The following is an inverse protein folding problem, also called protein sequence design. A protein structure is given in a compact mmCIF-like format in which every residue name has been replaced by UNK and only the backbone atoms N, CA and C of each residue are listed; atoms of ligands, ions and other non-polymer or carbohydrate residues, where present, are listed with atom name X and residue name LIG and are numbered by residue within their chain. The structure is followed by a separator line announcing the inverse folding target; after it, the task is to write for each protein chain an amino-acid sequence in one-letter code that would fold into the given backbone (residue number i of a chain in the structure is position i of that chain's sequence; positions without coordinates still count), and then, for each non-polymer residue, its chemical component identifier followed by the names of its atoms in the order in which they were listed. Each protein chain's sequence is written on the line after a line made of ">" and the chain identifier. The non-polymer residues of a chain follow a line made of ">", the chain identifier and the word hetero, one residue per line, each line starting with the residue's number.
data_IF_435213886655
#
_entry.id   IF_435213886655
#
_cell.length_a   1.000
_cell.length_b   1.000
_cell.length_c   1.000
_cell.angle_alpha   90.00
_cell.angle_beta   90.00
_cell.angle_gamma   90.00
#
_symmetry.space_group_name_H-M   'P 1'
#
loop_
_entity.id
_entity.type
_entity.pdbx_description
1 polymer ?
#
# COMPACT_ATOMS: atom_id res chain seq x y z
N UNK A 1 -29.80 -68.02 10.24
CA UNK A 1 -29.32 -69.67 10.31
C UNK A 1 -29.00 -69.91 8.92
N UNK A 2 -27.52 -71.24 9.29
CA UNK A 2 -27.17 -71.19 8.02
C UNK A 2 -26.71 -71.21 6.48
N UNK A 3 -25.53 -70.38 7.05
CA UNK A 3 -24.10 -70.95 6.67
C UNK A 3 -24.04 -70.93 4.75
N UNK A 4 -22.83 -70.22 4.00
CA UNK A 4 -22.61 -71.37 2.40
C UNK A 4 -22.42 -72.15 2.06
N UNK A 5 -21.84 -72.46 0.47
CA UNK A 5 -20.95 -72.98 0.30
C UNK A 5 -19.86 -71.47 -0.57
N UNK A 6 -18.50 -72.04 -0.51
CA UNK A 6 -17.30 -72.87 -0.53
C UNK A 6 -17.09 -73.40 -1.72
N UNK A 7 -15.67 -73.64 -2.43
CA UNK A 7 -14.98 -74.27 -1.70
C UNK A 7 -13.46 -73.14 -2.12
N UNK A 8 -12.36 -73.67 -1.20
CA UNK A 8 -11.04 -73.87 -1.21
C UNK A 8 -10.11 -74.29 -2.74
N UNK A 9 -8.75 -73.94 -2.66
CA UNK A 9 -8.10 -74.48 -2.01
C UNK A 9 -6.39 -73.63 -2.45
N UNK A 10 -5.13 -73.57 -1.68
CA UNK A 10 -4.70 -74.07 -0.37
C UNK A 10 -3.76 -73.14 -0.08
N UNK A 11 -2.43 -74.07 1.26
CA UNK A 11 -1.48 -72.84 1.72
C UNK A 11 -0.92 -74.45 1.97
N UNK A 12 0.31 -74.37 2.04
CA UNK A 12 1.31 -75.15 2.78
C UNK A 12 2.15 -74.04 4.39
N UNK A 13 2.42 -73.97 5.35
CA UNK A 13 3.11 -73.60 6.02
C UNK A 13 4.60 -74.66 6.08
N UNK A 14 5.93 -73.79 6.52
CA UNK A 14 6.07 -73.92 7.97
C UNK A 14 7.87 -72.67 7.78
N UNK A 15 8.11 -72.40 9.24
CA UNK A 15 9.38 -72.16 9.79
C UNK A 15 10.68 -72.20 9.02
N UNK A 16 11.58 -71.97 9.39
CA UNK A 16 11.91 -71.38 11.06
C UNK A 16 13.97 -70.55 10.85
N UNK A 17 13.98 -69.11 11.25
CA UNK A 17 15.07 -68.78 11.81
C UNK A 17 15.84 -67.26 11.56
N UNK A 18 16.21 -66.83 13.09
CA UNK A 18 17.16 -66.01 12.97
C UNK A 18 18.03 -64.78 11.99
N UNK A 19 17.40 -63.22 12.66
CA UNK A 19 18.07 -62.78 13.41
C UNK A 19 18.77 -61.54 12.69
N UNK A 20 18.41 -60.39 12.34
CA UNK A 20 19.69 -59.61 12.27
C UNK A 20 20.54 -58.79 10.85
N UNK A 21 20.92 -57.74 11.05
CA UNK A 21 20.85 -56.26 11.99
C UNK A 21 20.02 -55.31 10.75
N UNK A 22 19.00 -54.37 11.43
CA UNK A 22 19.01 -52.88 10.63
C UNK A 22 19.37 -52.31 10.49
N UNK A 23 20.44 -51.22 9.48
CA UNK A 23 21.01 -51.08 9.16
C UNK A 23 20.61 -49.32 9.93
N UNK A 24 21.67 -48.52 10.10
CA UNK A 24 21.49 -47.02 10.58
C UNK A 24 20.65 -46.10 9.44
N UNK A 25 19.63 -45.02 9.33
CA UNK A 25 19.92 -43.72 8.86
C UNK A 25 19.89 -42.85 9.90
N UNK A 26 20.95 -42.03 10.25
CA UNK A 26 20.63 -40.67 11.13
C UNK A 26 20.84 -39.62 10.32
N UNK A 27 20.47 -39.56 9.68
CA UNK A 27 20.37 -38.25 8.79
C UNK A 27 18.93 -37.96 8.24
N UNK A 28 17.98 -36.89 8.55
CA UNK A 28 18.26 -35.44 8.78
C UNK A 28 17.88 -34.83 9.02
N UNK A 29 17.66 -34.01 10.32
CA UNK A 29 17.02 -33.31 10.90
C UNK A 29 16.91 -31.52 10.16
N UNK A 30 16.49 -31.74 8.69
CA UNK A 30 16.38 -30.36 8.24
C UNK A 30 15.57 -29.41 8.47
N UNK A 31 15.97 -28.15 9.34
CA UNK A 31 14.89 -27.37 9.87
C UNK A 31 13.62 -27.11 8.66
N UNK A 32 12.26 -26.84 9.19
CA UNK A 32 11.19 -26.43 8.71
C UNK A 32 10.87 -24.81 8.09
N UNK A 33 11.28 -25.14 6.56
CA UNK A 33 11.20 -23.89 6.14
C UNK A 33 9.96 -22.68 6.52
N UNK A 34 10.29 -21.69 7.36
CA UNK A 34 9.41 -20.71 7.55
C UNK A 34 8.26 -20.42 6.07
N UNK A 35 7.33 -20.72 6.67
CA UNK A 35 5.80 -21.19 5.20
C UNK A 35 5.44 -19.54 5.22
N UNK A 36 6.51 -19.17 4.32
CA UNK A 36 6.46 -17.56 3.30
C UNK A 36 5.30 -17.97 2.39
N UNK A 37 4.33 -17.53 2.31
CA UNK A 37 2.87 -17.07 1.29
C UNK A 37 3.62 -16.52 0.03
N UNK A 38 4.54 -16.86 -0.52
CA UNK A 38 5.08 -16.79 -1.86
C UNK A 38 4.19 -16.85 -3.01
N UNK A 39 3.52 -15.54 -3.42
CA UNK A 39 2.51 -15.38 -4.41
C UNK A 39 3.18 -16.63 -5.31
N UNK A 40 2.43 -17.26 -6.48
CA UNK A 40 2.50 -17.73 -7.43
C UNK A 40 2.91 -17.43 -8.73
N UNK A 41 3.03 -16.26 -8.49
CA UNK A 41 3.47 -15.04 -9.55
C UNK A 41 4.82 -14.81 -8.95
N UNK A 42 5.86 -14.38 -9.96
CA UNK A 42 7.16 -13.41 -9.45
C UNK A 42 6.82 -12.08 -9.29
N UNK A 43 7.44 -11.19 -8.28
CA UNK A 43 7.09 -10.36 -7.72
C UNK A 43 6.59 -9.15 -8.62
N UNK A 44 6.88 -8.75 -9.53
CA UNK A 44 6.75 -8.05 -10.80
C UNK A 44 5.43 -8.31 -11.18
N UNK A 45 5.51 -9.70 -11.80
CA UNK A 45 4.13 -10.04 -12.26
C UNK A 45 3.07 -9.83 -11.66
N UNK A 46 3.25 -9.66 -10.10
CA UNK A 46 1.89 -9.73 -8.86
C UNK A 46 1.67 -8.27 -9.13
N UNK A 47 2.71 -7.07 -9.03
CA UNK A 47 2.55 -6.15 -9.10
C UNK A 47 1.85 -5.35 -10.27
N UNK A 48 2.10 -5.94 -11.53
CA UNK A 48 1.41 -5.38 -12.81
C UNK A 48 0.26 -5.74 -12.24
N UNK A 49 -0.21 -7.21 -11.88
CA UNK A 49 -1.60 -7.55 -11.25
C UNK A 49 -2.63 -6.29 -10.02
N UNK A 50 -1.47 -5.88 -9.32
CA UNK A 50 -2.26 -5.03 -8.54
C UNK A 50 -2.59 -4.07 -8.74
N UNK A 51 -1.32 -3.38 -9.31
CA UNK A 51 -1.34 -1.98 -10.11
C UNK A 51 -3.21 -1.52 -11.26
N UNK A 52 -3.16 -2.98 -12.10
CA UNK A 52 -4.32 -3.39 -12.67
C UNK A 52 -5.69 -2.90 -12.28
N UNK A 53 -5.76 -4.27 -11.03
CA UNK A 53 -7.27 -3.95 -10.59
C UNK A 53 -7.08 -2.65 -9.33
N UNK A 54 -6.50 -2.25 -8.46
CA UNK A 54 -6.27 -0.82 -8.15
C UNK A 54 -7.17 0.37 -8.79
N UNK A 55 -6.10 0.44 -10.15
CA UNK A 55 -6.78 1.49 -11.41
C UNK A 55 -8.36 1.22 -11.77
N UNK A 56 -8.14 -0.41 -11.53
CA UNK A 56 -9.89 -0.41 -12.11
C UNK A 56 -10.95 -0.19 -10.67
N UNK A 57 -10.55 -0.71 -9.66
CA UNK A 57 -11.50 -0.34 -8.06
C UNK A 57 -11.54 1.22 -8.17
N UNK A 58 -10.23 1.70 -8.46
CA UNK A 58 -10.60 3.65 -8.17
C UNK A 58 -11.62 4.41 -9.43
N UNK A 59 -11.47 3.52 -10.84
CA UNK A 59 -12.28 3.78 -11.71
C UNK A 59 -13.57 3.55 -11.56
N UNK A 60 -13.53 2.42 -10.99
CA UNK A 60 -15.30 2.03 -10.69
C UNK A 60 -15.69 2.90 -9.87
N UNK A 61 -14.77 3.43 -8.40
CA UNK A 61 -15.72 4.06 -7.65
C UNK A 61 -15.61 5.51 -8.26
N UNK A 62 -15.06 5.92 -9.15
CA UNK A 62 -15.16 7.61 -9.71
C UNK A 62 -16.25 7.65 -11.09
N UNK A 63 -16.22 6.25 -11.76
CA UNK A 63 -17.98 6.62 -12.70
C UNK A 63 -19.35 6.12 -11.52
N UNK A 64 -19.16 5.68 -10.53
CA UNK A 64 -20.09 6.22 -9.40
C UNK A 64 -20.51 4.31 -9.58
N UNK A 65 -19.58 3.93 -10.61
CA UNK A 65 -20.01 2.16 -10.49
C UNK A 65 -20.61 1.33 -9.27
N UNK A 66 -19.21 1.63 -8.45
CA UNK A 66 -19.22 0.98 -6.80
C UNK A 66 -18.74 2.38 -5.75
N UNK A 67 -19.47 2.21 -4.67
CA UNK A 67 -18.95 3.14 -3.36
C UNK A 67 -17.89 2.17 -2.64
N UNK A 68 -17.14 3.18 -2.48
CA UNK A 68 -15.97 2.62 -1.70
C UNK A 68 -16.46 3.46 -0.24
N UNK A 69 -15.69 2.72 0.69
CA UNK A 69 -16.05 3.60 1.78
C UNK A 69 -14.66 4.65 2.67
N UNK A 70 -14.42 5.72 3.26
CA UNK A 70 -13.17 6.25 2.88
C UNK A 70 -11.74 5.23 3.34
N UNK A 71 -11.31 4.22 4.21
CA UNK A 71 -10.93 3.65 4.83
C UNK A 71 -10.80 2.73 3.66
N UNK A 72 -10.85 2.36 3.08
CA UNK A 72 -11.20 1.40 1.36
C UNK A 72 -10.40 2.16 0.51
N UNK A 73 -10.76 3.81 0.31
CA UNK A 73 -10.49 4.80 -0.48
C UNK A 73 -8.69 5.01 0.05
N UNK A 74 -8.44 5.27 1.29
CA UNK A 74 -7.26 5.16 1.36
C UNK A 74 -6.41 4.11 1.22
N UNK A 75 -6.64 2.97 1.64
CA UNK A 75 -5.58 1.71 1.16
C UNK A 75 -5.58 1.57 -0.53
N UNK A 76 -6.51 2.01 -1.27
CA UNK A 76 -6.29 1.93 -2.44
C UNK A 76 -5.38 2.93 -3.03
N UNK A 77 -5.47 3.94 -2.68
CA UNK A 77 -5.09 5.38 -2.93
C UNK A 77 -3.02 5.21 -2.54
N UNK A 78 -2.96 4.75 -1.33
CA UNK A 78 -1.33 4.27 -0.66
C UNK A 78 -1.24 3.28 -1.50
N UNK A 79 -1.57 2.08 -1.82
CA UNK A 79 -1.57 0.58 -2.82
C UNK A 79 -0.89 1.05 -3.79
N UNK A 80 -1.71 2.56 -4.71
CA UNK A 80 -1.38 2.85 -5.63
C UNK A 80 -0.30 3.61 -5.84
N UNK A 81 0.48 4.20 -4.78
CA UNK A 81 1.53 4.61 -4.83
C UNK A 81 2.61 3.80 -4.84
N UNK A 82 2.36 3.06 -3.77
CA UNK A 82 3.23 1.78 -3.60
C UNK A 82 3.82 0.99 -4.96
N UNK A 83 2.41 0.33 -5.80
CA UNK A 83 2.62 -0.36 -7.00
C UNK A 83 3.14 0.50 -8.17
N UNK A 84 3.36 2.16 -8.34
CA UNK A 84 4.42 2.63 -8.74
C UNK A 84 5.49 3.17 -8.87
N UNK A 85 5.76 3.12 -7.02
CA UNK A 85 7.39 3.01 -6.44
C UNK A 85 7.85 1.98 -6.97
N UNK A 86 7.31 0.69 -6.61
CA UNK A 86 7.96 -0.54 -7.32
C UNK A 86 8.17 -0.43 -8.18
N UNK A 87 7.19 -0.53 -8.92
CA UNK A 87 7.71 -0.23 -10.82
C UNK A 87 8.49 0.33 -11.27
N UNK A 88 9.07 1.45 -10.69
CA UNK A 88 9.93 2.73 -10.68
C UNK A 88 11.28 2.10 -10.58
N UNK A 89 11.28 1.40 -9.19
CA UNK A 89 12.41 1.01 -8.85
C UNK A 89 13.35 -0.58 -9.46
N UNK A 90 12.42 -0.87 -10.38
CA UNK A 90 12.50 -1.99 -11.27
C UNK A 90 12.73 -1.82 -12.84
N UNK A 91 12.31 -0.27 -12.64
CA UNK A 91 12.16 0.10 -14.35
C UNK A 91 11.49 -0.84 -15.20
N UNK A 92 10.22 -0.78 -14.42
CA UNK A 92 9.19 -1.89 -14.99
C UNK A 92 8.38 -0.83 -15.31
N UNK A 93 8.04 -0.51 -16.94
CA UNK A 93 6.84 0.41 -17.35
C UNK A 93 5.79 -0.12 -17.68
N UNK A 94 4.51 0.17 -16.84
CA UNK A 94 3.16 -0.53 -17.00
C UNK A 94 3.17 -0.18 -18.90
N UNK A 95 2.04 -1.14 -18.87
CA UNK A 95 1.46 -1.58 -20.34
C UNK A 95 1.06 -0.14 -20.69
N UNK A 96 0.83 0.17 -21.87
CA UNK A 96 0.27 1.77 -22.91
C UNK A 96 -1.18 1.42 -21.92
N UNK A 97 -2.00 0.79 -22.37
CA UNK A 97 -3.35 1.06 -21.55
C UNK A 97 -3.94 1.00 -19.93
N UNK A 98 -2.83 0.78 -19.43
CA UNK A 98 -2.73 1.04 -18.20
C UNK A 98 -2.46 2.68 -17.58
N UNK A 99 -1.31 2.80 -18.72
CA UNK A 99 -0.69 4.57 -18.28
C UNK A 99 -2.04 4.93 -18.56
N UNK A 100 -2.62 4.69 -19.71
CA UNK A 100 -3.94 5.95 -20.35
C UNK A 100 -4.98 5.97 -19.26
N UNK A 101 -5.41 4.75 -18.38
CA UNK A 101 -6.07 4.83 -17.12
C UNK A 101 -5.67 5.62 -15.96
N UNK A 102 -4.55 5.79 -15.57
CA UNK A 102 -3.64 5.95 -14.60
C UNK A 102 -4.00 7.56 -14.77
N UNK A 103 -3.68 8.17 -15.31
CA UNK A 103 -3.36 10.17 -15.44
C UNK A 103 -4.67 10.30 -15.36
N UNK A 104 -6.21 9.92 -15.67
CA UNK A 104 -7.28 10.14 -15.32
C UNK A 104 -7.99 10.35 -13.75
N UNK A 105 -7.10 8.87 -13.22
CA UNK A 105 -7.53 8.12 -11.94
C UNK A 105 -6.91 9.02 -10.57
N UNK A 106 -5.22 9.35 -10.86
CA UNK A 106 -4.40 10.30 -10.49
C UNK A 106 -5.39 11.61 -10.17
N UNK A 107 -6.03 12.23 -11.51
CA UNK A 107 -6.24 13.65 -10.87
C UNK A 107 -8.04 13.67 -10.69
N UNK A 108 -8.66 12.54 -10.63
CA UNK A 108 -9.73 12.21 -9.66
C UNK A 108 -9.39 11.93 -8.23
N UNK A 109 -8.58 11.08 -7.26
CA UNK A 109 -7.67 10.98 -6.47
C UNK A 109 -7.21 12.44 -6.06
N UNK A 110 -6.44 13.28 -6.94
CA UNK A 110 -6.02 14.81 -6.18
C UNK A 110 -7.29 15.44 -6.00
N UNK A 111 -8.55 15.57 -6.62
CA UNK A 111 -9.11 15.94 -6.78
C UNK A 111 -10.21 15.61 -5.00
N UNK A 112 -10.07 15.03 -4.71
CA UNK A 112 -10.43 14.52 -2.99
C UNK A 112 -9.56 15.44 -2.49
N UNK A 113 -8.30 16.29 -2.19
CA UNK A 113 -7.75 16.13 -1.06
C UNK A 113 -8.63 17.61 -0.45
N UNK A 114 -9.43 18.25 -0.98
CA UNK A 114 -9.94 19.44 -0.40
C UNK A 114 -11.25 18.75 0.88
N UNK A 115 -11.61 17.73 0.54
CA UNK A 115 -12.83 17.08 1.56
C UNK A 115 -12.08 15.71 1.68
N UNK A 116 -10.96 15.46 2.19
CA UNK A 116 -10.16 14.48 2.45
C UNK A 116 -9.88 14.87 3.82
N UNK A 117 -9.48 13.39 4.53
CA UNK A 117 -9.35 13.63 5.91
C UNK A 117 -7.25 13.29 6.67
N UNK A 118 -6.71 13.78 7.05
CA UNK A 118 -5.51 13.76 7.17
C UNK A 118 -4.53 12.12 6.76
N UNK A 119 -5.21 11.52 6.94
CA UNK A 119 -5.03 10.14 6.43
C UNK A 119 -4.92 9.72 4.78
N UNK A 120 -6.34 9.78 4.32
CA UNK A 120 -6.38 10.00 2.86
C UNK A 120 -5.55 11.28 2.00
N UNK A 121 -5.32 12.66 3.22
CA UNK A 121 -4.57 13.68 2.29
C UNK A 121 -2.89 13.32 2.51
N UNK A 122 -2.48 12.33 2.92
CA UNK A 122 -1.02 11.72 3.31
C UNK A 122 -0.89 10.45 2.35
N UNK A 123 -1.81 10.37 2.28
CA UNK A 123 -2.21 9.39 0.59
C UNK A 123 -2.21 9.54 -0.36
N UNK A 124 -2.68 10.57 -0.63
CA UNK A 124 -2.41 10.95 -1.86
C UNK A 124 -1.30 12.17 -2.17
N UNK A 125 -0.37 12.68 -1.05
CA UNK A 125 1.28 13.02 -1.22
C UNK A 125 1.43 11.75 -1.73
N UNK A 126 1.68 11.10 -0.89
CA UNK A 126 2.65 9.72 -1.35
C UNK A 126 2.30 9.45 -2.67
N UNK A 127 0.78 9.36 -3.15
CA UNK A 127 0.85 9.04 -4.76
C UNK A 127 1.59 10.42 -5.73
N UNK A 128 1.03 11.57 -5.15
CA UNK A 128 2.00 12.78 -6.41
C UNK A 128 3.48 12.53 -6.22
N UNK A 129 4.21 11.97 -5.42
CA UNK A 129 5.42 11.55 -4.80
C UNK A 129 6.08 10.79 -6.11
N UNK A 130 5.20 9.26 -5.43
CA UNK A 130 5.64 8.33 -6.70
C UNK A 130 4.96 8.78 -8.58
N UNK A 131 3.92 10.14 -8.71
CA UNK A 131 3.73 10.31 -9.51
C UNK A 131 4.69 11.08 -10.41
N UNK A 132 5.25 11.73 -9.27
CA UNK A 132 6.01 13.19 -10.20
C UNK A 132 7.40 12.29 -10.89
N UNK A 133 8.03 10.91 -9.88
CA UNK A 133 9.07 10.46 -10.39
C UNK A 133 8.62 9.70 -11.62
N UNK A 134 7.32 8.85 -11.67
CA UNK A 134 7.25 8.52 -12.95
C UNK A 134 6.85 9.49 -14.28
N UNK A 135 6.90 11.21 -14.04
CA UNK A 135 6.60 12.40 -14.52
C UNK A 135 8.22 12.00 -15.02
N UNK A 136 8.86 12.28 -14.54
CA UNK A 136 10.72 11.98 -14.69
C UNK A 136 11.27 10.48 -15.45
N UNK A 137 10.08 9.51 -15.47
CA UNK A 137 10.67 8.61 -16.25
C UNK A 137 10.16 8.39 -17.65
N UNK A 138 9.22 9.17 -18.12
CA UNK A 138 8.53 9.30 -19.31
C UNK A 138 7.50 8.29 -19.09
N UNK A 139 6.81 8.38 -18.40
CA UNK A 139 5.66 6.89 -17.94
C UNK A 139 3.98 8.12 -19.21
N UNK A 140 4.09 9.50 -19.07
CA UNK A 140 3.20 10.28 -19.41
C UNK A 140 3.76 11.02 -20.14
N UNK A 141 2.91 11.29 -21.65
CA UNK A 141 2.90 12.22 -22.31
C UNK A 141 3.38 13.70 -21.69
N UNK A 142 4.11 14.66 -22.31
CA UNK A 142 4.86 15.84 -21.64
C UNK A 142 3.38 17.07 -21.72
N UNK A 143 2.27 16.56 -21.90
CA UNK A 143 1.01 17.28 -21.72
C UNK A 143 0.30 16.91 -20.42
N UNK A 144 0.66 15.71 -20.23
CA UNK A 144 -0.02 14.85 -19.36
C UNK A 144 0.53 15.27 -17.90
N UNK A 145 2.09 14.32 -18.27
CA UNK A 145 3.41 15.00 -16.99
C UNK A 145 3.35 16.18 -16.76
N UNK A 146 3.10 17.73 -17.27
CA UNK A 146 3.05 18.71 -16.69
C UNK A 146 1.76 19.43 -15.79
N UNK A 147 0.85 18.26 -16.21
CA UNK A 147 -0.58 18.97 -15.31
C UNK A 147 -0.50 18.45 -13.83
N UNK A 148 0.40 16.79 -14.23
CA UNK A 148 0.39 16.18 -12.89
C UNK A 148 1.27 17.05 -11.85
N UNK A 149 2.81 17.57 -12.87
CA UNK A 149 3.59 18.09 -11.78
C UNK A 149 3.26 19.37 -11.88
N UNK A 150 2.45 20.28 -12.07
CA UNK A 150 2.09 21.38 -11.74
C UNK A 150 0.98 21.10 -10.34
N UNK A 151 -0.22 19.91 -10.38
CA UNK A 151 -0.61 20.09 -9.01
C UNK A 151 -0.06 19.52 -8.04
N UNK A 152 1.00 18.71 -8.27
CA UNK A 152 2.17 17.98 -7.51
C UNK A 152 2.69 19.26 -6.39
N UNK A 153 3.24 20.42 -7.62
CA UNK A 153 3.57 21.40 -6.70
C UNK A 153 2.75 22.18 -6.03
N UNK A 154 1.40 22.64 -6.65
CA UNK A 154 -0.25 23.03 -5.35
C UNK A 154 -0.05 22.33 -4.53
N UNK A 155 0.21 21.00 -4.32
CA UNK A 155 -0.35 20.28 -3.19
C UNK A 155 0.76 20.57 -2.26
N UNK A 156 2.38 20.36 -2.87
CA UNK A 156 3.56 20.68 -1.71
C UNK A 156 3.25 22.23 -1.38
N UNK A 157 3.29 23.06 -2.04
CA UNK A 157 2.66 24.24 -1.69
C UNK A 157 1.92 24.49 -0.35
N UNK A 158 0.78 23.93 -0.32
CA UNK A 158 0.12 24.24 0.43
C UNK A 158 0.45 23.46 2.05
N UNK A 159 0.76 22.14 1.36
CA UNK A 159 0.96 21.13 2.91
C UNK A 159 2.11 22.13 3.67
N UNK A 160 2.72 22.17 3.48
CA UNK A 160 3.95 23.09 3.41
C UNK A 160 3.25 24.30 4.66
N UNK A 161 2.44 25.28 3.73
CA UNK A 161 2.22 26.41 4.40
C UNK A 161 0.95 25.79 5.72
N UNK A 162 0.81 24.95 5.67
CA UNK A 162 -0.21 24.02 6.97
C UNK A 162 0.49 23.98 8.18
N UNK A 163 1.53 23.41 7.91
CA UNK A 163 2.77 22.88 8.81
C UNK A 163 3.22 24.38 9.55
N UNK A 164 3.54 25.39 8.92
CA UNK A 164 3.82 26.38 9.06
C UNK A 164 3.58 27.33 9.73
N UNK A 165 1.85 27.62 9.62
CA UNK A 165 1.01 28.07 10.49
C UNK A 165 0.59 27.04 11.57
N UNK A 166 0.94 26.38 11.94
CA UNK A 166 0.39 24.98 13.15
C UNK A 166 1.99 25.65 14.53
N UNK A 167 2.65 25.80 13.22
CA UNK A 167 4.16 26.05 14.23
C UNK A 167 4.23 27.37 14.80
N UNK A 168 3.56 28.58 14.09
CA UNK A 168 3.58 29.80 14.57
C UNK A 168 2.11 30.18 15.55
N UNK A 169 1.37 29.70 15.51
CA UNK A 169 0.02 29.44 16.29
C UNK A 169 0.51 28.63 17.19
N UNK A 170 1.27 27.77 17.61
CA UNK A 170 1.85 27.11 18.90
C UNK A 170 2.92 27.94 19.65
N UNK A 171 4.09 28.75 18.91
CA UNK A 171 4.77 29.39 19.26
C UNK A 171 4.07 30.29 20.00
N UNK A 172 3.60 31.21 19.29
CA UNK A 172 2.63 32.23 19.56
C UNK A 172 1.98 31.92 20.89
N UNK A 173 0.88 31.38 21.16
CA UNK A 173 0.16 30.84 22.27
C UNK A 173 1.36 30.48 23.42
N UNK A 174 2.49 29.70 23.69
CA UNK A 174 3.53 29.85 24.18
C UNK A 174 4.29 31.48 24.58
N UNK A 175 4.12 32.05 23.87
CA UNK A 175 5.05 33.29 23.39
C UNK A 175 4.13 34.22 24.59
N UNK A 176 2.36 34.39 24.53
CA UNK A 176 1.78 34.76 24.80
C UNK A 176 1.52 34.38 27.01
N UNK A 177 1.65 33.10 26.97
CA UNK A 177 1.75 32.43 28.53
C UNK A 177 3.18 33.16 29.43
N UNK A 178 4.74 33.14 28.75
CA UNK A 178 5.58 33.74 29.02
C UNK A 178 6.05 34.67 29.44
N UNK A 179 5.11 36.07 28.68
CA UNK A 179 5.44 37.29 28.86
C UNK A 179 4.09 37.42 29.65
N UNK A 180 3.58 37.77 31.27
CA UNK A 180 2.84 38.38 31.98
C UNK A 180 2.59 39.83 31.25
N UNK A 181 1.63 40.15 30.66
CA UNK A 181 1.35 41.68 30.22
C UNK A 181 1.30 42.82 31.46
N UNK A 182 2.24 43.15 31.18
CA UNK A 182 2.97 44.70 31.81
C UNK A 182 1.20 45.96 32.02
N UNK A 183 0.57 45.58 32.97
CA UNK A 183 -1.00 46.42 32.87
C UNK A 183 -0.09 47.32 33.15
N UNK A 184 -0.21 48.94 32.03
CA UNK A 184 0.04 49.84 32.19
C UNK A 184 -0.65 50.93 33.44
N UNK A 185 -0.07 50.71 34.61
CA UNK A 185 -0.67 51.71 35.30
C UNK A 185 -0.52 53.09 35.13
N UNK A 186 -0.84 53.68 34.38
CA UNK A 186 -1.76 55.44 34.10
C UNK A 186 -2.29 55.87 35.12
N UNK A 187 -1.64 56.25 35.83
CA UNK A 187 -1.98 56.58 37.41
C UNK A 187 -2.05 58.10 37.64
N UNK A 188 -2.95 58.51 37.79
CA UNK A 188 -3.37 59.66 37.19
C UNK A 188 -2.27 60.86 37.77
N UNK A 189 -2.67 62.31 37.27
CA UNK A 189 -2.71 63.83 37.81
C UNK A 189 -3.98 63.83 38.46
N UNK A 190 -3.23 64.21 39.56
CA UNK A 190 -3.91 64.81 40.80
C UNK A 190 -3.02 66.11 40.89
N UNK A 191 -4.03 67.40 41.62
CA UNK A 191 -3.63 68.48 41.70
C UNK A 191 -2.32 69.06 42.86
#
# INVERSE_FOLDING_TARGET
>A
MDVPGSYAVTQPLRHRGMAAPASHNLQQAAASPLATSQSPFPPMVANKVRLRMIAKRLHMNFSGSISLDPQELFYLVISLARCIDYALSHNDIPERGVLHCLFPIIKQVYQCQNQSDTSLQTAIMALMIAVKNACAKEWFPNSDAKELLDKTNELYSSFCMSVSNTIVGSAQVIIYKILPSRRSNQDAYED
#
